data_IF_440146758425
#
_entry.id   IF_440146758425
#
_cell.length_a   1.000
_cell.length_b   1.000
_cell.length_c   1.000
_cell.angle_alpha   90.00
_cell.angle_beta   90.00
_cell.angle_gamma   90.00
#
_symmetry.space_group_name_H-M   'P 1'
#
loop_
_entity.id
_entity.type
_entity.pdbx_description
1 polymer ?
#
# COMPACT_ATOMS: atom_id res chain seq x y z
N UNK A 1 -0.75 -9.00 -4.15
CA UNK A 1 -1.90 -7.48 -4.24
C UNK A 1 -2.21 -7.08 -2.84
N UNK A 2 -2.65 -5.92 -2.63
CA UNK A 2 -3.25 -5.85 -1.37
C UNK A 2 -4.41 -4.88 -1.30
N UNK A 3 -5.35 -4.73 -0.42
CA UNK A 3 -6.30 -3.77 -0.15
C UNK A 3 -5.67 -2.13 0.00
N UNK A 4 -6.26 -1.27 -0.99
CA UNK A 4 -5.50 0.47 -0.14
C UNK A 4 -7.06 1.25 -0.26
N UNK A 5 -7.50 1.37 1.13
CA UNK A 5 -7.89 2.49 1.11
C UNK A 5 -7.42 3.61 1.49
N UNK A 6 -7.45 4.76 0.83
CA UNK A 6 -7.67 6.28 1.06
C UNK A 6 -8.29 7.62 1.05
N UNK A 7 -8.32 8.15 2.12
CA UNK A 7 -8.78 9.81 2.27
C UNK A 7 -8.08 10.78 2.18
N UNK A 8 -7.93 11.71 1.49
CA UNK A 8 -7.23 13.32 1.31
C UNK A 8 -8.16 14.48 1.24
N UNK A 9 -7.59 15.01 2.67
CA UNK A 9 -8.33 16.51 2.63
C UNK A 9 -6.91 17.44 2.63
N UNK A 10 -7.54 18.70 2.40
CA UNK A 10 -5.99 20.09 3.02
C UNK A 10 -5.15 19.78 3.94
N UNK A 11 -5.69 19.23 5.17
CA UNK A 11 -5.37 19.04 6.49
C UNK A 11 -4.89 17.82 6.84
N UNK A 12 -5.48 16.09 6.28
CA UNK A 12 -5.26 15.30 6.31
C UNK A 12 -4.86 14.64 5.43
N UNK A 13 -4.44 13.86 5.37
CA UNK A 13 -4.25 11.97 5.16
C UNK A 13 -5.00 10.58 6.14
N UNK A 14 -5.79 9.88 5.17
CA UNK A 14 -5.86 8.92 5.96
C UNK A 14 -5.39 7.78 4.93
N UNK A 15 -4.42 6.73 5.22
CA UNK A 15 -4.25 5.63 4.66
C UNK A 15 -3.69 3.76 4.93
N UNK A 16 -5.24 3.67 4.55
CA UNK A 16 -5.54 2.06 5.08
C UNK A 16 -5.26 0.57 4.13
N UNK A 17 -4.34 0.12 4.74
CA UNK A 17 -3.97 -1.75 4.37
C UNK A 17 -4.41 -2.65 5.42
N UNK A 18 -4.25 -3.54 4.22
CA UNK A 18 -4.58 -4.95 4.83
C UNK A 18 -2.85 -5.39 5.29
N UNK A 19 -2.92 -6.40 6.10
CA UNK A 19 -1.21 -6.66 6.36
C UNK A 19 -1.15 -8.22 5.52
N UNK A 20 -2.03 -9.08 5.15
CA UNK A 20 -1.71 -10.47 4.49
C UNK A 20 -1.08 -10.60 3.49
N UNK A 21 0.07 -11.46 3.58
CA UNK A 21 0.77 -11.59 2.00
C UNK A 21 0.68 -13.16 1.71
N UNK A 22 0.55 -13.24 0.81
CA UNK A 22 0.56 -14.58 0.16
C UNK A 22 1.51 -15.08 -1.05
N UNK A 23 1.17 -16.73 -0.95
CA UNK A 23 2.30 -17.29 -2.06
C UNK A 23 1.85 -16.89 -3.07
N UNK A 24 2.19 -17.58 -4.46
CA UNK A 24 1.30 -18.04 -5.63
C UNK A 24 0.55 -18.70 -5.87
N UNK A 25 -0.11 -19.83 -4.70
CA UNK A 25 -0.87 -20.64 -4.56
C UNK A 25 -2.03 -20.11 -4.32
N UNK A 26 -1.94 -18.92 -3.36
CA UNK A 26 -2.99 -17.68 -2.27
C UNK A 26 -2.41 -18.46 -1.04
N UNK A 27 -1.81 -19.04 -0.88
CA UNK A 27 -1.76 -19.69 1.03
C UNK A 27 -1.12 -18.83 1.75
N UNK A 28 -1.55 -18.65 2.95
CA UNK A 28 -0.56 -17.46 4.02
C UNK A 28 0.47 -17.59 4.35
N UNK A 29 1.31 -16.82 3.21
CA UNK A 29 3.00 -16.47 3.60
C UNK A 29 3.47 -15.86 4.80
N UNK A 30 3.08 -14.54 5.08
CA UNK A 30 3.06 -13.44 5.62
C UNK A 30 2.34 -12.50 6.36
N UNK A 31 2.66 -12.35 7.51
CA UNK A 31 2.02 -10.46 7.74
C UNK A 31 2.67 -9.48 7.30
N UNK A 32 2.79 -8.42 6.50
CA UNK A 32 3.66 -6.82 5.96
C UNK A 32 2.88 -5.86 6.28
N UNK A 33 4.12 -4.76 6.66
CA UNK A 33 3.43 -3.36 6.63
C UNK A 33 3.69 -3.36 4.67
N UNK A 34 2.20 -2.74 4.39
CA UNK A 34 2.40 -2.63 2.80
C UNK A 34 2.18 -0.73 2.71
N UNK A 35 2.11 0.06 3.54
CA UNK A 35 2.10 1.28 3.91
C UNK A 35 2.50 2.06 4.81
N UNK A 36 4.02 2.76 5.13
CA UNK A 36 5.02 3.09 5.47
C UNK A 36 4.91 5.02 5.17
N UNK A 37 5.83 5.15 6.75
CA UNK A 37 5.77 6.71 7.28
C UNK A 37 7.29 6.88 7.34
N UNK A 38 7.80 8.27 6.16
CA UNK A 38 9.06 8.81 6.03
C UNK A 38 8.86 10.32 7.02
N UNK A 39 9.59 10.41 8.03
CA UNK A 39 9.25 11.07 9.03
C UNK A 39 9.90 12.80 8.44
N UNK A 40 11.39 12.66 7.55
CA UNK A 40 11.41 13.54 7.45
C UNK A 40 11.10 14.20 6.15
N UNK A 41 10.92 13.86 5.46
CA UNK A 41 9.42 13.95 4.38
C UNK A 41 8.52 14.39 4.62
N UNK A 42 7.85 13.73 5.98
CA UNK A 42 6.19 14.04 6.38
C UNK A 42 5.47 13.31 4.75
N UNK A 43 5.86 11.84 4.41
CA UNK A 43 5.20 11.48 3.38
C UNK A 43 4.87 9.63 3.43
N UNK A 44 3.66 9.54 3.52
CA UNK A 44 3.69 7.78 3.57
C UNK A 44 3.54 7.71 1.76
N UNK A 45 4.29 6.32 1.92
CA UNK A 45 4.48 5.67 0.61
C UNK A 45 3.33 4.28 1.04
N UNK A 46 2.76 4.15 0.02
CA UNK A 46 1.44 2.92 -0.11
C UNK A 46 1.61 1.88 -1.27
N UNK A 47 1.12 1.15 -1.59
CA UNK A 47 1.23 0.18 -3.34
C UNK A 47 0.05 -0.70 -2.96
N UNK A 48 0.41 -1.45 -4.49
CA UNK A 48 -1.19 -2.23 -4.57
C UNK A 48 0.05 -3.09 -6.25
N UNK A 49 -0.47 -4.62 -6.40
CA UNK A 49 0.03 -4.70 -7.53
C UNK A 49 1.47 -5.74 -6.29
N UNK A 50 2.57 -5.85 -7.57
CA UNK A 50 3.67 -6.23 -6.76
C UNK A 50 4.03 -6.32 -5.83
N UNK A 51 4.13 -7.28 -4.75
CA UNK A 51 4.05 -7.89 -3.71
C UNK A 51 5.42 -7.11 -2.90
N UNK A 52 5.31 -6.41 -1.64
CA UNK A 52 7.04 -5.79 -1.85
C UNK A 52 7.66 -4.61 -2.49
N UNK A 53 7.05 -4.53 -3.51
CA UNK A 53 7.82 -3.46 -4.69
C UNK A 53 7.98 -1.72 -4.05
N UNK A 54 6.11 -1.90 -3.17
CA UNK A 54 6.36 -0.31 -2.42
C UNK A 54 7.10 -0.13 -1.03
N UNK A 55 7.36 -1.37 -0.37
CA UNK A 55 8.00 -1.18 0.59
C UNK A 55 9.86 -1.02 0.05
N UNK A 56 10.07 -1.70 -0.83
CA UNK A 56 11.71 -1.42 -1.35
C UNK A 56 11.51 0.03 -1.73
N UNK A 57 10.39 0.72 -2.31
CA UNK A 57 10.44 2.37 -2.89
C UNK A 57 10.72 2.88 -1.31
N UNK A 58 9.91 2.39 -0.62
CA UNK A 58 10.27 3.42 0.69
C UNK A 58 11.56 3.54 1.14
N UNK A 59 11.93 1.99 1.12
CA UNK A 59 13.48 1.75 1.91
C UNK A 59 14.32 3.14 1.42
N UNK A 60 14.10 2.57 -0.17
CA UNK A 60 14.84 3.50 -1.36
C UNK A 60 15.21 5.11 -0.59
N UNK A 61 13.63 4.94 -0.66
CA UNK A 61 13.41 7.23 -0.28
C UNK A 61 13.71 7.41 0.60
N UNK A 62 13.21 6.59 1.75
CA UNK A 62 14.34 6.62 3.17
C UNK A 62 15.56 6.58 3.22
N UNK A 63 16.19 6.00 2.69
CA UNK A 63 17.86 5.73 3.42
C UNK A 63 19.08 6.11 1.96
N UNK A 64 17.98 5.95 0.59
CA UNK A 64 19.39 6.45 -0.73
C UNK A 64 18.97 7.45 -1.15
N UNK A 65 18.17 8.21 -0.53
CA UNK A 65 17.63 9.59 -1.54
C UNK A 65 17.98 10.75 -0.46
N UNK A 66 18.59 12.15 -0.94
CA UNK A 66 18.67 13.34 -0.40
C UNK A 66 17.67 14.10 -1.05
N UNK A 67 15.95 14.30 -0.91
CA UNK A 67 15.40 14.87 -1.27
C UNK A 67 14.45 15.87 -0.20
N UNK A 68 14.13 17.20 -0.20
CA UNK A 68 13.21 18.00 0.27
C UNK A 68 11.97 18.17 0.15
N UNK A 69 11.28 17.35 0.65
CA UNK A 69 10.08 17.17 0.75
C UNK A 69 9.20 16.14 -0.12
N UNK A 70 7.93 16.17 -0.24
CA UNK A 70 6.96 15.58 -1.44
C UNK A 70 7.46 15.89 -2.91
N UNK A 71 7.22 17.52 -2.93
CA UNK A 71 7.46 17.91 -4.29
C UNK A 71 8.95 17.55 -4.85
N UNK A 72 10.34 17.24 -4.42
CA UNK A 72 11.20 16.77 -4.46
C UNK A 72 11.34 15.52 -4.54
N UNK A 73 11.17 14.82 -3.85
CA UNK A 73 10.43 13.32 -4.20
C UNK A 73 9.88 13.19 -5.53
N UNK A 74 8.75 13.91 -5.56
CA UNK A 74 7.47 13.36 -6.74
C UNK A 74 8.44 13.62 -7.81
N UNK A 75 9.39 14.73 -7.90
CA UNK A 75 10.13 14.91 -9.12
C UNK A 75 11.04 14.02 -9.28
N UNK A 76 11.27 12.95 -8.21
CA UNK A 76 12.64 12.07 -8.56
C UNK A 76 12.28 10.27 -8.91
N UNK A 77 10.63 10.66 -8.46
CA UNK A 77 9.92 9.25 -8.53
C UNK A 77 10.27 8.33 -9.76
N UNK A 78 9.71 9.37 -10.91
CA UNK A 78 9.36 8.52 -11.97
C UNK A 78 10.64 7.88 -12.56
N UNK A 79 11.35 8.39 -12.33
CA UNK A 79 12.90 7.73 -12.76
C UNK A 79 13.12 6.37 -11.85
N UNK A 80 13.44 7.15 -10.46
CA UNK A 80 13.59 6.19 -9.62
C UNK A 80 13.06 4.23 -9.53
N UNK A 81 11.45 4.80 -9.67
CA UNK A 81 10.85 3.37 -10.29
C UNK A 81 10.99 2.97 -11.24
N UNK A 82 11.01 3.60 -12.08
CA UNK A 82 11.47 2.77 -13.73
C UNK A 82 12.89 1.50 -13.35
N UNK A 83 13.79 2.54 -12.99
CA UNK A 83 15.04 1.86 -12.35
C UNK A 83 14.95 0.71 -11.27
N UNK A 84 14.16 0.85 -10.34
CA UNK A 84 14.12 -0.07 -9.45
C UNK A 84 13.26 -1.14 -10.09
N UNK A 85 11.87 -0.81 -11.03
CA UNK A 85 10.86 -1.98 -11.18
C UNK A 85 11.80 -2.94 -12.23
N UNK A 86 12.71 -2.68 -13.04
CA UNK A 86 13.50 -3.35 -14.09
C UNK A 86 14.31 -4.26 -13.50
N UNK A 87 14.65 -3.96 -11.88
CA UNK A 87 15.76 -4.80 -10.97
C UNK A 87 14.58 -6.15 -10.48
N UNK A 88 13.82 -5.40 -10.12
CA UNK A 88 12.78 -5.80 -9.11
C UNK A 88 12.11 -7.28 -9.79
N UNK A 89 11.89 -6.32 -11.22
CA UNK A 89 11.29 -7.87 -11.67
C UNK A 89 12.39 -9.12 -12.10
N UNK A 90 13.39 -8.67 -12.54
CA UNK A 90 15.08 -9.97 -12.48
C UNK A 90 14.48 -10.50 -11.52
N UNK A 91 14.78 -9.88 -10.37
CA UNK A 91 15.20 -10.97 -8.84
C UNK A 91 14.07 -11.52 -8.79
N UNK A 92 12.62 -10.63 -9.11
CA UNK A 92 11.71 -11.89 -8.29
C UNK A 92 10.63 -13.08 -9.40
N UNK A 93 11.72 -12.65 -10.63
CA UNK A 93 11.41 -13.50 -11.98
C UNK A 93 10.17 -13.37 -12.29
N UNK A 94 9.66 -11.82 -12.72
CA UNK A 94 7.94 -11.43 -12.27
C UNK A 94 8.06 -11.14 -14.10
N UNK A 95 6.71 -11.64 -14.23
CA UNK A 95 6.14 -12.08 -15.96
C UNK A 95 5.65 -10.37 -16.18
N UNK A 96 5.95 -10.54 -17.59
CA UNK A 96 6.22 -8.79 -18.24
C UNK A 96 4.43 -8.51 -18.11
N UNK A 97 3.44 -8.95 -18.01
CA UNK A 97 2.43 -8.74 -17.44
C UNK A 97 2.07 -7.91 -16.47
N UNK A 98 3.38 -8.20 -15.22
CA UNK A 98 3.08 -8.19 -13.98
C UNK A 98 2.96 -6.31 -13.76
N UNK A 99 2.38 -5.76 -12.51
CA UNK A 99 1.55 -4.38 -12.53
C UNK A 99 1.80 -4.48 -11.19
N UNK A 100 2.21 -2.77 -10.67
CA UNK A 100 2.31 -1.70 -9.37
C UNK A 100 2.24 -0.71 -9.56
N UNK A 101 1.32 -0.34 -8.87
CA UNK A 101 1.07 1.36 -8.27
C UNK A 101 1.45 1.71 -7.13
N UNK A 102 2.17 3.34 -6.98
CA UNK A 102 3.12 3.28 -5.42
C UNK A 102 2.47 4.60 -5.67
N UNK A 103 1.91 4.77 -4.14
CA UNK A 103 0.98 6.42 -4.45
C UNK A 103 2.10 6.68 -3.16
N UNK A 104 2.29 8.02 -2.81
CA UNK A 104 2.80 8.86 -2.20
C UNK A 104 1.59 9.78 -1.40
N UNK A 105 1.79 10.28 -0.33
CA UNK A 105 0.80 11.16 0.60
C UNK A 105 1.79 11.78 1.38
N UNK A 106 1.88 13.18 1.09
CA UNK A 106 2.37 14.06 2.17
C UNK A 106 2.14 15.51 2.10
N UNK A 107 2.59 16.32 2.76
CA UNK A 107 2.57 17.53 3.57
C UNK A 107 3.10 17.81 2.28
N UNK A 108 3.12 19.20 1.68
CA UNK A 108 3.92 19.80 0.84
C UNK A 108 4.70 20.91 1.76
N UNK A 109 5.70 21.01 1.29
CA UNK A 109 6.83 22.14 2.09
C UNK A 109 6.81 23.17 1.39
N UNK A 110 5.95 23.56 0.37
CA UNK A 110 5.62 25.00 -0.34
C UNK A 110 4.11 25.33 0.55
N UNK A 111 2.96 24.32 0.30
CA UNK A 111 1.86 24.83 0.77
C UNK A 111 1.54 24.63 2.40
N UNK A 112 2.01 23.90 3.13
CA UNK A 112 1.43 23.16 4.19
C UNK A 112 0.47 21.91 3.95
N UNK A 113 -0.22 22.42 3.21
CA UNK A 113 -1.02 20.91 2.72
C UNK A 113 -1.31 19.79 2.38
N UNK A 114 -1.87 18.60 2.24
CA UNK A 114 -2.13 17.62 1.76
C UNK A 114 -1.48 17.44 0.18
N UNK A 115 -0.69 16.81 -0.30
CA UNK A 115 -0.63 16.31 -1.66
C UNK A 115 -0.22 15.21 -2.05
N UNK A 116 -1.07 14.33 -3.31
CA UNK A 116 -1.07 13.13 -3.35
C UNK A 116 -0.80 12.79 -4.42
N UNK A 117 0.11 11.45 -5.08
CA UNK A 117 0.89 10.95 -6.21
C UNK A 117 0.29 9.70 -6.19
N UNK A 118 0.05 9.01 -7.50
CA UNK A 118 -0.24 8.01 -8.06
C UNK A 118 1.16 7.78 -8.84
N UNK A 119 2.00 6.49 -9.18
CA UNK A 119 2.70 5.93 -9.68
C UNK A 119 2.48 4.32 -10.59
N UNK A 120 2.17 4.27 -11.52
CA UNK A 120 2.04 3.18 -12.13
C UNK A 120 2.72 2.90 -13.26
N UNK A 121 3.05 1.13 -13.09
CA UNK A 121 3.96 0.46 -14.23
C UNK A 121 3.44 0.61 -15.39
N UNK A 122 1.82 0.64 -15.31
CA UNK A 122 1.79 0.85 -17.13
C UNK A 122 1.43 2.07 -17.85
N UNK A 123 2.05 3.46 -17.03
CA UNK A 123 2.16 4.86 -17.64
C UNK A 123 3.64 5.15 -17.66
N UNK A 124 4.86 4.20 -17.39
CA UNK A 124 6.32 4.37 -17.19
C UNK A 124 6.43 4.90 -15.25
N UNK A 125 5.49 4.57 -14.59
CA UNK A 125 5.25 5.11 -13.48
C UNK A 125 6.05 7.01 -13.40
N UNK A 126 5.07 7.39 -14.42
CA UNK A 126 4.77 8.87 -14.73
C UNK A 126 4.04 9.41 -13.56
N UNK A 127 4.13 10.97 -12.73
CA UNK A 127 3.41 11.50 -11.87
C UNK A 127 2.14 11.89 -12.31
N UNK A 128 1.37 11.30 -11.75
CA UNK A 128 -0.33 11.61 -11.71
C UNK A 128 -0.74 11.98 -10.13
N UNK A 129 -0.84 13.56 -10.32
CA UNK A 129 -1.53 14.07 -8.84
C UNK A 129 -2.99 13.40 -8.55
N UNK A 130 -3.59 13.36 -7.31
CA UNK A 130 -4.79 12.78 -6.99
C UNK A 130 -5.44 13.92 -6.91
N UNK A 131 -6.71 14.00 -6.69
CA UNK A 131 -8.19 14.84 -5.99
C UNK A 131 -7.92 14.68 -4.84
N UNK A 132 -8.27 15.64 -3.91
CA UNK A 132 -8.82 15.69 -2.80
C UNK A 132 -9.92 14.06 -2.92
N UNK A 133 -10.35 13.36 -1.40
CA UNK A 133 -11.46 12.29 -1.72
C UNK A 133 -10.75 11.12 -1.69
N UNK A 134 -12.15 10.50 -1.70
CA UNK A 134 -11.71 8.85 -1.45
C UNK A 134 -11.12 7.97 -2.61
N UNK A 135 -10.22 7.16 -2.28
CA UNK A 135 -9.61 5.97 -3.25
C UNK A 135 -9.67 4.99 -2.60
N UNK A 136 -10.51 4.20 -3.32
CA UNK A 136 -10.03 2.30 -2.64
C UNK A 136 -9.80 1.89 -4.25
N UNK A 137 -9.24 0.57 -3.53
CA UNK A 137 -8.31 -0.49 -4.59
C UNK A 137 -8.18 -2.16 -4.04
N UNK A 138 -8.59 -2.53 -3.80
CA UNK A 138 -9.75 -2.70 -5.02
C UNK A 138 -11.19 -2.19 -4.87
N UNK A 139 -11.76 -1.91 -5.92
CA UNK A 139 -13.22 -1.71 -6.10
C UNK A 139 -13.64 -2.20 -5.08
N UNK A 140 -14.82 -1.11 -3.99
CA UNK A 140 -15.65 -1.30 -3.10
C UNK A 140 -16.81 -0.23 -3.04
N UNK A 141 -17.76 -0.47 -2.56
CA UNK A 141 -18.63 0.59 -2.01
C UNK A 141 -18.28 1.82 -1.26
N UNK A 142 -18.14 3.28 -1.38
CA UNK A 142 -17.87 4.00 -0.67
C UNK A 142 -18.48 4.39 0.21
N UNK A 143 -18.28 4.08 1.83
CA UNK A 143 -19.19 4.53 2.79
C UNK A 143 -19.40 5.91 3.10
N UNK A 144 -20.57 6.34 3.89
CA UNK A 144 -20.37 7.44 4.72
C UNK A 144 -20.15 7.68 6.40
N UNK A 145 -19.33 7.93 6.87
CA UNK A 145 -19.35 7.93 8.24
C UNK A 145 -17.95 8.57 8.64
N UNK A 146 -17.62 8.00 10.06
CA UNK A 146 -16.23 8.30 10.30
C UNK A 146 -15.28 7.43 9.93
N UNK A 147 -14.11 7.65 9.03
CA UNK A 147 -13.10 6.49 8.02
C UNK A 147 -12.67 5.74 8.79
N UNK A 148 -12.32 5.90 10.26
CA UNK A 148 -11.85 4.63 10.94
C UNK A 148 -12.56 3.35 10.91
N UNK A 149 -14.05 4.08 11.21
CA UNK A 149 -15.25 3.31 11.86
C UNK A 149 -15.50 2.77 10.32
N UNK A 150 -15.37 3.30 9.24
CA UNK A 150 -16.45 2.77 7.88
C UNK A 150 -15.31 1.92 6.92
N UNK A 151 -14.22 2.26 7.10
CA UNK A 151 -12.78 1.19 6.33
C UNK A 151 -12.82 -0.15 6.64
N UNK A 152 -12.97 -0.93 7.63
CA UNK A 152 -12.85 -1.98 7.97
C UNK A 152 -14.29 -2.87 7.32
N UNK A 153 -15.39 -2.54 7.11
CA UNK A 153 -16.66 -2.96 6.55
C UNK A 153 -16.33 -2.86 4.85
N UNK A 154 -15.81 -1.65 4.62
CA UNK A 154 -15.34 -0.95 3.19
C UNK A 154 -14.19 -2.79 2.56
N UNK A 155 -13.51 -2.83 3.55
CA UNK A 155 -12.55 -3.64 3.63
C UNK A 155 -12.73 -5.51 3.27
N UNK A 156 -13.42 -5.48 4.28
CA UNK A 156 -14.52 -7.17 4.40
C UNK A 156 -15.33 -6.70 2.65
N UNK A 157 -15.76 -5.66 2.75
CA UNK A 157 -16.74 -5.61 1.07
C UNK A 157 -15.81 -6.16 0.08
N UNK A 158 -15.04 -5.66 0.08
CA UNK A 158 -13.80 -5.81 -1.15
C UNK A 158 -12.88 -7.33 -0.72
N UNK A 159 -12.66 -7.96 -0.32
CA UNK A 159 -12.67 -9.41 -0.13
C UNK A 159 -13.76 -10.42 -0.45
N UNK A 160 -14.98 -10.13 -0.03
CA UNK A 160 -16.04 -10.94 -0.56
C UNK A 160 -15.95 -10.75 -1.64
N UNK A 161 -16.01 -9.13 -2.67
CA UNK A 161 -15.45 -9.11 -4.03
C UNK A 161 -14.45 -10.18 -4.91
N UNK A 162 -13.57 -10.20 -3.98
CA UNK A 162 -12.01 -10.52 -4.79
C UNK A 162 -12.64 -12.22 -5.11
N UNK A 163 -13.15 -12.78 -3.27
CA UNK A 163 -13.49 -14.07 -3.48
C UNK A 163 -14.13 -14.42 -4.39
N UNK A 164 -15.02 -13.89 -4.80
CA UNK A 164 -16.22 -14.27 -6.07
C UNK A 164 -14.91 -14.26 -7.85
N UNK A 165 -13.59 -13.71 -8.12
CA UNK A 165 -12.80 -14.07 -8.55
C UNK A 165 -11.97 -15.38 -8.95
N UNK A 166 -11.42 -15.67 -10.17
CA UNK A 166 -10.71 -16.65 -10.86
C UNK A 166 -9.62 -16.66 -9.61
N UNK A 167 -9.00 -17.08 -9.26
CA UNK A 167 -7.99 -17.65 -8.11
C UNK A 167 -6.85 -16.99 -8.38
N UNK A 168 -6.15 -16.75 -9.79
CA UNK A 168 -5.31 -16.24 -10.54
C UNK A 168 -5.46 -14.78 -10.71
N UNK A 169 -6.65 -14.15 -10.68
CA UNK A 169 -6.72 -13.11 -11.13
C UNK A 169 -7.76 -12.38 -9.67
N UNK A 170 -7.53 -13.02 -8.59
CA UNK A 170 -7.94 -12.57 -6.87
C UNK A 170 -6.59 -11.70 -6.23
N UNK A 171 -7.14 -10.78 -5.55
CA UNK A 171 -6.68 -9.79 -4.78
C UNK A 171 -6.94 -10.74 -3.29
N UNK A 172 -5.90 -11.27 -2.43
CA UNK A 172 -6.01 -11.89 -1.01
C UNK A 172 -5.48 -10.59 -0.14
N UNK A 173 -6.86 -10.87 0.84
CA UNK A 173 -6.94 -9.58 1.67
C UNK A 173 -7.51 -10.41 3.06
N UNK A 174 -6.48 -10.00 4.18
CA UNK A 174 -6.35 -10.62 5.07
C UNK A 174 -5.53 -10.07 6.37
N UNK A 175 -5.31 -10.61 7.55
CA UNK A 175 -4.53 -10.16 8.55
C UNK A 175 -5.26 -9.13 9.23
N UNK A 176 -4.39 -8.22 9.98
CA UNK A 176 -5.04 -7.16 10.75
C UNK A 176 -5.23 -5.85 9.63
N UNK A 177 -6.13 -4.85 9.82
CA UNK A 177 -6.14 -3.50 9.15
C UNK A 177 -5.63 -2.09 9.96
N UNK A 178 -4.57 -1.75 8.76
CA UNK A 178 -3.89 -0.59 9.48
C UNK A 178 -4.35 0.81 8.60
N UNK A 179 -4.22 1.52 9.97
CA UNK A 179 -4.65 2.73 8.90
C UNK A 179 -3.36 3.85 9.62
N UNK A 180 -2.58 4.46 8.54
CA UNK A 180 -1.69 5.30 8.94
C UNK A 180 -2.84 6.85 8.80
N UNK A 181 -2.67 8.06 9.67
CA UNK A 181 -3.30 9.28 9.85
C UNK A 181 -2.24 10.26 9.83
N UNK A 182 -2.11 11.19 8.64
CA UNK A 182 -0.92 12.32 8.44
C UNK A 182 -1.73 13.32 8.48
N UNK A 183 -1.41 14.27 9.25
CA UNK A 183 -1.53 15.20 10.01
C UNK A 183 0.16 16.48 9.59
N UNK A 184 -0.37 17.85 9.72
CA UNK A 184 0.93 18.65 10.10
C UNK A 184 1.56 18.46 11.02
N UNK A 185 1.11 17.73 11.92
CA UNK A 185 1.50 17.51 13.52
C UNK A 185 2.49 16.26 13.06
N UNK A 186 2.23 15.60 12.69
CA UNK A 186 2.73 14.13 12.21
C UNK A 186 2.23 12.80 11.44
N UNK A 187 2.44 11.55 11.71
CA UNK A 187 1.75 10.65 11.36
C UNK A 187 1.54 9.48 12.57
N UNK A 188 0.03 9.10 12.66
CA UNK A 188 -0.30 8.16 13.55
C UNK A 188 -0.64 6.41 12.98
N UNK A 189 0.06 5.76 13.52
CA UNK A 189 -0.12 4.45 12.92
C UNK A 189 -1.53 3.87 13.97
N UNK A 190 -2.22 3.26 13.08
CA UNK A 190 -3.54 2.44 14.36
C UNK A 190 -3.65 1.03 13.27
N UNK A 191 -4.27 0.37 14.61
CA UNK A 191 -4.77 -1.16 13.82
C UNK A 191 -6.32 -0.20 14.21
N UNK A 192 -6.89 -0.59 13.03
CA UNK A 192 -8.34 -0.09 13.15
C UNK A 192 -9.38 -1.02 12.66
N UNK A 193 -8.89 -2.61 12.73
CA UNK A 193 -9.23 -4.09 12.83
C UNK A 193 -8.44 -5.04 12.50
N UNK A 194 -9.30 -6.34 12.26
CA UNK A 194 -8.69 -7.61 12.11
C UNK A 194 -9.96 -8.00 11.40
N UNK A 195 -9.44 -9.39 10.49
CA UNK A 195 -10.09 -10.25 9.78
C UNK A 195 -10.22 -11.25 10.47
N UNK A 196 -11.22 -12.07 10.54
CA UNK A 196 -11.84 -13.15 11.85
C UNK A 196 -11.08 -14.34 11.53
N UNK A 197 -10.17 -14.55 10.44
CA UNK A 197 -9.40 -15.68 10.19
C UNK A 197 -7.52 -15.86 10.60
N UNK A 198 -7.36 -14.46 11.11
CA UNK A 198 -6.34 -13.80 11.13
C UNK A 198 -5.57 -14.80 12.07
N UNK A 199 -5.93 -15.50 13.27
CA UNK A 199 -5.00 -16.59 14.06
C UNK A 199 -5.17 -17.52 13.17
N UNK A 200 -6.00 -18.18 11.92
CA UNK A 200 -5.72 -19.28 11.18
C UNK A 200 -4.42 -19.49 9.80
N UNK A 201 -4.42 -17.98 9.81
CA UNK A 201 -3.46 -17.41 8.75
C UNK A 201 -2.48 -17.43 9.00
N UNK A 202 -2.22 -16.88 10.65
CA UNK A 202 -1.11 -16.80 11.56
C UNK A 202 -0.23 -18.53 11.34
N UNK A 203 -1.31 -19.46 12.47
CA UNK A 203 -0.89 -20.77 12.33
C UNK A 203 -0.59 -21.42 11.35
N UNK A 204 -0.98 -20.81 9.54
CA UNK A 204 -0.64 -21.78 8.68
C UNK A 204 0.68 -21.03 8.33
N UNK A 205 1.07 -19.54 8.47
CA UNK A 205 1.92 -19.11 8.22
C UNK A 205 3.35 -20.15 8.94
N UNK A 206 2.90 -20.08 10.40
CA UNK A 206 4.16 -20.83 11.18
C UNK A 206 4.60 -22.19 10.44
N UNK A 207 3.78 -22.94 10.46
CA UNK A 207 3.14 -24.59 9.95
C UNK A 207 4.20 -24.52 8.50
N UNK A 208 3.93 -23.90 7.33
CA UNK A 208 4.49 -23.43 6.80
C UNK A 208 6.07 -23.09 6.37
N UNK A 209 6.66 -22.33 7.20
CA UNK A 209 8.48 -21.96 7.53
C UNK A 209 8.84 -23.16 8.49
N UNK A 210 8.45 -23.86 9.01
CA UNK A 210 8.78 -24.77 9.79
C UNK A 210 9.26 -26.09 8.67
N UNK A 211 7.86 -26.07 7.66
CA UNK A 211 8.20 -27.01 6.57
C UNK A 211 9.19 -26.92 5.88
N UNK A 212 9.88 -25.41 5.48
CA UNK A 212 10.67 -24.83 4.63
C UNK A 212 11.89 -24.95 5.23
N UNK A 213 12.10 -25.12 7.00
CA UNK A 213 13.25 -25.32 7.25
C UNK A 213 13.56 -26.58 7.81
N UNK A 214 13.15 -27.60 7.60
CA UNK A 214 13.44 -29.21 8.17
C UNK A 214 13.73 -29.62 6.39
#
# INVERSE_FOLDING_TARGET
MSSLIFYTQPDAAVVATDTLAVSSDGSPFSFCTKAGYIPHLKTIIAGTGAGGFSSQWLLHASTRMVVHGIHNLDFHTPKGLGELWETYKKEYSLTDDSTTTVYQFGISEESGEVVSFAYRSTNNFQSEPLQFGTGVKPACTVLEGNLLDIIPDMMVEQRKNEAEKPHNERVYIGGEIIALVLTNEGCNHIKIGEFEDLVADEKAIFENFNRMTN
#
